data_IF_418690844872
#
_entry.id   IF_418690844872
#
_cell.length_a   1.000
_cell.length_b   1.000
_cell.length_c   1.000
_cell.angle_alpha   90.00
_cell.angle_beta   90.00
_cell.angle_gamma   90.00
#
_symmetry.space_group_name_H-M   'P 1'
#
loop_
_entity.id
_entity.type
_entity.pdbx_description
1 polymer ?
#
# COMPACT_ATOMS: atom_id res chain seq x y z
N UNK A 1 24.17 4.98 -4.00
CA UNK A 1 23.34 6.80 -4.08
C UNK A 1 22.51 6.68 -3.28
N UNK A 2 22.58 7.90 -2.58
CA UNK A 2 21.30 8.12 -2.07
C UNK A 2 19.95 8.61 -2.69
N UNK A 3 18.77 7.79 -2.38
CA UNK A 3 17.44 7.82 -2.88
C UNK A 3 17.42 10.06 -3.00
N UNK A 4 16.31 9.89 -3.01
CA UNK A 4 15.51 11.51 -3.77
C UNK A 4 14.20 11.28 -3.24
N UNK A 5 13.84 12.09 -3.09
CA UNK A 5 12.42 12.33 -2.44
C UNK A 5 11.78 13.30 -2.63
N UNK A 6 10.66 13.76 -3.26
CA UNK A 6 9.75 14.60 -3.29
C UNK A 6 8.24 14.18 -2.45
N UNK A 7 8.01 15.11 -1.60
CA UNK A 7 7.17 15.41 -0.76
C UNK A 7 5.88 15.55 -1.32
N UNK A 8 4.81 14.47 -1.07
CA UNK A 8 3.78 14.70 -1.78
C UNK A 8 2.23 14.91 -0.70
N UNK A 9 2.57 15.18 0.48
CA UNK A 9 2.08 16.01 1.73
C UNK A 9 3.59 16.24 2.82
N UNK A 10 2.86 17.96 3.62
CA UNK A 10 3.52 18.16 4.77
C UNK A 10 4.06 17.02 5.55
N UNK A 11 3.68 16.33 6.01
CA UNK A 11 3.60 15.85 7.36
C UNK A 11 3.83 14.01 6.98
N UNK A 12 3.20 13.44 6.13
CA UNK A 12 3.48 11.94 5.40
C UNK A 12 3.89 11.96 4.15
N UNK A 13 4.35 10.76 3.62
CA UNK A 13 3.83 10.75 2.25
C UNK A 13 5.12 11.28 0.93
N UNK A 14 5.66 10.28 0.74
CA UNK A 14 7.20 10.84 -0.37
C UNK A 14 6.70 10.18 -1.59
N UNK A 15 7.45 10.79 -3.13
CA UNK A 15 7.66 10.27 -4.19
C UNK A 15 9.18 9.60 -4.11
N UNK A 16 9.22 8.48 -4.54
CA UNK A 16 11.00 8.48 -4.64
C UNK A 16 11.28 8.45 -6.09
N UNK A 17 12.06 9.28 -6.25
CA UNK A 17 12.02 9.95 -7.92
C UNK A 17 13.50 9.35 -8.31
N UNK A 18 13.57 9.07 -9.53
CA UNK A 18 14.54 8.38 -10.28
C UNK A 18 15.11 7.20 -10.09
N UNK A 19 13.73 5.97 -9.53
CA UNK A 19 14.54 4.96 -8.70
C UNK A 19 13.44 3.81 -9.50
N UNK A 20 14.00 3.26 -10.55
CA UNK A 20 13.13 1.38 -11.36
C UNK A 20 13.45 0.55 -10.00
N UNK A 21 12.34 0.12 -9.25
CA UNK A 21 12.30 -0.84 -8.45
C UNK A 21 12.88 -2.26 -9.40
N UNK A 22 12.74 -2.46 -11.03
CA UNK A 22 13.10 -3.53 -11.31
C UNK A 22 14.89 -3.77 -11.92
N UNK A 23 15.10 -2.48 -11.59
CA UNK A 23 17.07 -2.51 -11.75
C UNK A 23 17.45 -1.78 -10.62
N UNK A 24 17.35 -1.47 -9.65
CA UNK A 24 17.60 -0.33 -8.71
C UNK A 24 18.01 -1.26 -7.36
N UNK A 25 16.62 -2.42 -7.07
CA UNK A 25 16.74 -3.09 -6.22
C UNK A 25 18.01 -3.78 -5.47
N UNK A 26 18.65 -3.46 -4.56
CA UNK A 26 19.33 -3.98 -3.78
C UNK A 26 19.63 -3.76 -2.26
N UNK A 27 20.41 -4.71 -1.06
CA UNK A 27 20.21 -4.13 -0.17
C UNK A 27 20.33 -2.41 0.44
N UNK A 28 21.30 -2.15 -0.09
CA UNK A 28 21.48 -0.99 0.34
C UNK A 28 20.51 0.29 0.11
N UNK A 29 19.84 0.41 -1.26
CA UNK A 29 18.50 1.03 -1.84
C UNK A 29 17.79 0.72 -0.88
N UNK A 30 17.35 -0.74 -0.38
CA UNK A 30 16.18 -1.48 0.05
C UNK A 30 16.05 -0.59 1.77
N UNK A 31 17.41 -0.42 2.37
CA UNK A 31 17.37 -0.19 3.71
C UNK A 31 17.13 1.61 3.64
N UNK A 32 17.36 2.60 2.17
CA UNK A 32 16.94 3.42 2.69
C UNK A 32 15.64 3.57 2.26
N UNK A 33 15.14 2.84 1.54
CA UNK A 33 13.54 2.42 1.20
C UNK A 33 12.94 2.31 2.65
N UNK A 34 13.13 1.42 3.29
CA UNK A 34 12.47 0.56 4.51
C UNK A 34 12.72 2.17 5.62
N UNK A 35 13.53 2.94 5.69
CA UNK A 35 14.24 4.27 6.39
C UNK A 35 13.05 5.21 6.42
N UNK A 36 12.53 5.98 4.55
CA UNK A 36 12.00 6.50 4.21
C UNK A 36 10.09 6.03 4.50
N UNK A 37 9.73 4.38 4.30
CA UNK A 37 8.77 4.42 4.50
C UNK A 37 8.11 4.21 6.35
N UNK A 38 9.32 4.19 6.87
CA UNK A 38 8.58 4.24 8.52
C UNK A 38 8.83 6.06 8.76
N UNK A 39 9.71 6.47 8.16
CA UNK A 39 9.35 7.77 8.03
C UNK A 39 8.11 8.68 7.76
N UNK A 40 7.74 8.11 6.09
CA UNK A 40 6.93 8.66 5.94
C UNK A 40 5.72 8.40 5.67
N UNK A 41 5.42 6.77 6.23
CA UNK A 41 4.40 6.14 5.79
C UNK A 41 3.87 5.42 4.89
N UNK A 42 3.92 6.52 3.43
CA UNK A 42 3.63 6.22 2.14
C UNK A 42 4.44 6.67 1.33
N UNK A 43 5.00 5.26 0.19
CA UNK A 43 5.98 5.58 -0.39
C UNK A 43 5.47 5.53 -1.87
N UNK A 44 5.36 6.87 -3.43
CA UNK A 44 4.89 6.48 -4.41
C UNK A 44 6.38 6.58 -5.18
N UNK A 45 6.54 5.27 -6.27
CA UNK A 45 7.12 5.02 -7.13
C UNK A 45 6.28 5.27 -8.32
N UNK A 46 6.43 6.25 -9.48
CA UNK A 46 5.91 6.42 -10.40
C UNK A 46 6.97 5.89 -11.44
N UNK A 47 6.17 5.68 -12.87
CA UNK A 47 6.36 5.08 -13.89
C UNK A 47 7.67 3.62 -13.86
N UNK A 48 6.70 2.57 -12.69
CA UNK A 48 7.39 1.47 -12.33
C UNK A 48 6.59 0.34 -13.46
N UNK A 49 7.92 -0.09 -14.29
CA UNK A 49 7.17 -1.26 -15.00
C UNK A 49 7.37 -2.60 -14.17
N UNK A 50 6.95 -2.68 -13.39
CA UNK A 50 7.12 -4.12 -12.32
C UNK A 50 6.03 -5.29 -12.20
N UNK A 51 6.62 -6.49 -13.08
CA UNK A 51 6.26 -7.46 -13.33
C UNK A 51 5.56 -7.85 -11.67
N UNK A 52 4.41 -9.33 -12.01
CA UNK A 52 3.95 -9.79 -10.74
C UNK A 52 4.89 -10.51 -9.59
N UNK A 53 6.00 -11.16 -10.25
CA UNK A 53 7.00 -11.90 -9.71
C UNK A 53 8.12 -10.89 -9.03
N UNK A 54 8.30 -9.56 -9.89
CA UNK A 54 9.37 -8.26 -9.14
C UNK A 54 8.68 -7.91 -8.15
N UNK A 55 7.26 -7.22 -8.03
CA UNK A 55 6.19 -7.01 -7.07
C UNK A 55 6.15 -8.39 -5.71
N UNK A 56 6.53 -9.63 -6.19
CA UNK A 56 6.23 -10.10 -4.96
C UNK A 56 8.13 -10.79 -4.22
N UNK A 57 8.83 -10.07 -5.01
CA UNK A 57 10.12 -10.13 -4.60
C UNK A 57 10.51 -8.80 -4.00
N UNK A 58 10.02 -7.54 -4.08
CA UNK A 58 9.62 -6.33 -3.52
C UNK A 58 9.23 -6.50 -2.00
N UNK A 59 8.33 -7.16 -2.29
CA UNK A 59 7.30 -7.64 -0.91
C UNK A 59 8.07 -8.74 0.22
N UNK A 60 8.49 -9.16 -0.55
CA UNK A 60 9.57 -10.18 0.40
C UNK A 60 10.66 -9.68 0.74
N UNK A 61 11.18 -8.76 0.48
CA UNK A 61 12.43 -7.42 1.32
C UNK A 61 11.72 -6.61 2.63
N UNK A 62 10.13 -7.05 2.75
CA UNK A 62 9.65 -6.34 4.13
C UNK A 62 9.48 -7.73 4.65
N UNK A 63 9.19 -8.89 4.63
CA UNK A 63 9.01 -9.76 4.97
C UNK A 63 8.00 -11.19 4.59
N UNK A 64 7.18 -11.72 4.96
CA UNK A 64 6.59 -13.15 4.71
C UNK A 64 5.35 -12.13 4.37
N UNK A 65 4.68 -12.45 2.71
CA UNK A 65 4.04 -11.83 1.97
C UNK A 65 2.53 -12.88 2.07
N UNK A 66 1.62 -12.12 3.00
CA UNK A 66 0.48 -12.91 3.44
C UNK A 66 -0.68 -12.96 1.89
N UNK A 67 -0.94 -14.06 1.82
CA UNK A 67 -1.50 -14.26 0.80
C UNK A 67 -3.44 -14.62 1.39
N UNK A 68 -3.95 -14.25 0.24
CA UNK A 68 -5.37 -13.05 0.95
C UNK A 68 -6.07 -15.29 0.73
N UNK A 69 -6.80 -15.01 1.76
CA UNK A 69 -7.30 -16.18 2.19
C UNK A 69 -8.86 -16.29 0.30
N UNK A 70 -9.13 -15.73 0.12
CA UNK A 70 -10.15 -15.97 -1.18
C UNK A 70 -9.21 -15.76 -2.05
N UNK A 71 -9.24 -17.18 -2.79
CA UNK A 71 -8.00 -17.83 -4.03
C UNK A 71 -8.95 -16.98 -5.06
N UNK A 72 -9.58 -16.70 -5.57
CA UNK A 72 -10.84 -16.02 -6.58
C UNK A 72 -9.73 -14.52 -6.98
N UNK A 73 -9.23 -13.79 -6.23
CA UNK A 73 -8.83 -12.93 -6.52
C UNK A 73 -6.86 -13.35 -6.54
N UNK A 74 -6.21 -14.00 -6.78
CA UNK A 74 -5.16 -14.58 -7.19
C UNK A 74 -4.52 -13.89 -8.06
N UNK A 75 -3.53 -13.66 -8.29
CA UNK A 75 -2.98 -13.57 -10.10
C UNK A 75 -2.90 -14.89 -10.22
N UNK A 76 -2.82 -15.06 -11.59
CA UNK A 76 -2.63 -16.48 -11.87
C UNK A 76 -0.97 -16.90 -11.99
N UNK A 77 -0.66 -17.92 -11.57
CA UNK A 77 0.55 -18.49 -11.15
C UNK A 77 1.16 -17.87 -9.91
N UNK A 78 0.63 -17.07 -8.88
CA UNK A 78 0.89 -16.14 -8.26
C UNK A 78 0.08 -15.89 -7.13
N UNK A 79 -0.27 -16.68 -6.14
CA UNK A 79 -1.33 -16.69 -5.14
C UNK A 79 -0.20 -15.59 -4.43
N UNK A 80 0.21 -14.75 -3.95
CA UNK A 80 0.87 -13.64 -2.80
C UNK A 80 0.27 -12.22 -3.75
N UNK A 81 -0.30 -12.69 -4.93
CA UNK A 81 -0.71 -10.92 -5.20
C UNK A 81 -2.41 -11.02 -5.67
N UNK A 82 -2.82 -10.45 -5.16
CA UNK A 82 -4.13 -10.23 -4.76
C UNK A 82 -5.04 -9.13 -6.08
N UNK A 83 -5.18 -9.45 -6.87
CA UNK A 83 -5.72 -8.66 -8.26
C UNK A 83 -7.10 -7.92 -7.72
N UNK A 84 -6.76 -6.42 -8.00
CA UNK A 84 -8.43 -6.11 -8.11
C UNK A 84 -8.66 -5.07 -8.96
N UNK A 85 -9.36 -5.81 -10.06
CA UNK A 85 -9.70 -4.83 -10.88
C UNK A 85 -11.58 -5.00 -11.15
N UNK A 86 -12.07 -4.27 -11.93
CA UNK A 86 -13.49 -4.10 -12.22
C UNK A 86 -14.00 -4.37 -13.48
N UNK A 87 -13.28 -5.69 -14.15
CA UNK A 87 -13.21 -5.18 -15.84
C UNK A 87 -14.44 -6.52 -15.67
N UNK A 88 -15.33 -6.68 -16.63
CA UNK A 88 -15.70 -7.90 -17.38
C UNK A 88 -15.39 -9.16 -18.19
N UNK A 89 -15.43 -10.25 -18.21
CA UNK A 89 -15.00 -11.30 -18.83
C UNK A 89 -14.71 -10.73 -20.59
N UNK A 90 -14.73 -9.81 -20.72
CA UNK A 90 -14.24 -9.42 -22.24
C UNK A 90 -12.98 -8.01 -22.05
N UNK A 91 -12.81 -7.95 -20.73
CA UNK A 91 -11.77 -6.83 -20.57
C UNK A 91 -12.49 -5.24 -20.68
N UNK A 92 -13.85 -4.99 -20.58
CA UNK A 92 -14.60 -3.71 -20.25
C UNK A 92 -15.38 -3.47 -18.82
N UNK A 93 -14.86 -2.46 -18.29
CA UNK A 93 -15.23 -1.96 -17.21
C UNK A 93 -16.89 -2.01 -16.68
N UNK A 94 -16.78 -3.15 -16.16
CA UNK A 94 -17.97 -3.68 -15.72
C UNK A 94 -19.07 -2.37 -14.94
N UNK A 95 -18.76 -1.90 -14.44
CA UNK A 95 -19.59 -0.38 -13.63
C UNK A 95 -19.54 -1.09 -12.06
N UNK A 96 -19.22 -2.09 -11.42
CA UNK A 96 -19.51 -2.71 -10.24
C UNK A 96 -18.06 -2.71 -9.62
N UNK A 97 -18.57 -1.89 -8.49
CA UNK A 97 -17.24 -1.94 -7.69
C UNK A 97 -16.41 -3.01 -6.79
N UNK A 98 -15.26 -3.82 -7.54
CA UNK A 98 -14.98 -4.89 -6.70
C UNK A 98 -15.04 -5.34 -5.21
N UNK A 99 -14.52 -4.54 -4.74
CA UNK A 99 -14.64 -4.48 -2.92
C UNK A 99 -15.30 -3.32 -2.75
N UNK A 100 -16.61 -3.92 -2.08
CA UNK A 100 -17.24 -2.79 -1.41
C UNK A 100 -16.59 -2.17 0.13
N UNK A 101 -16.16 -3.45 0.70
CA UNK A 101 -15.18 -2.66 2.06
C UNK A 101 -14.41 -1.74 1.62
N UNK A 102 -13.42 -1.72 0.55
CA UNK A 102 -12.68 -0.75 -0.27
C UNK A 102 -13.04 0.79 -0.23
N UNK A 103 -14.33 0.69 -0.13
CA UNK A 103 -15.08 2.39 -0.41
C UNK A 103 -14.99 3.29 0.76
N UNK A 104 -14.53 2.52 1.81
CA UNK A 104 -14.67 3.28 3.44
C UNK A 104 -13.19 3.62 3.95
N UNK A 105 -13.05 4.21 4.95
CA UNK A 105 -11.73 4.30 5.40
C UNK A 105 -11.36 2.67 6.26
N UNK A 106 -10.23 2.36 6.28
CA UNK A 106 -9.90 1.07 6.69
C UNK A 106 -8.41 0.96 6.66
N UNK A 107 -8.25 -0.03 7.48
CA UNK A 107 -6.71 -0.76 6.93
C UNK A 107 -6.64 -2.15 7.05
N UNK A 108 -5.87 -2.59 6.17
CA UNK A 108 -5.85 -4.01 5.61
C UNK A 108 -5.39 -5.22 6.83
N UNK A 109 -6.49 -5.81 6.74
CA UNK A 109 -6.27 -7.01 7.63
C UNK A 109 -6.44 -6.52 9.30
N UNK A 110 -7.39 -5.18 9.31
CA UNK A 110 -7.49 -5.24 11.02
C UNK A 110 -7.90 -6.10 11.82
N UNK A 111 -9.06 -6.61 11.17
CA UNK A 111 -9.83 -7.90 11.88
C UNK A 111 -8.44 -9.07 12.50
N UNK A 112 -7.32 -8.82 12.19
CA UNK A 112 -6.57 -9.78 12.46
C UNK A 112 -5.77 -9.65 13.74
N UNK A 113 -5.19 -10.41 14.56
CA UNK A 113 -4.33 -9.91 15.56
C UNK A 113 -2.71 -9.67 15.25
N UNK A 114 -2.02 -10.12 13.99
CA UNK A 114 -1.12 -9.82 13.49
C UNK A 114 -1.38 -9.31 11.93
N UNK A 115 -1.49 -8.22 11.73
CA UNK A 115 -1.50 -7.40 10.33
C UNK A 115 -0.22 -7.39 9.26
N UNK A 116 -0.37 -7.04 8.06
CA UNK A 116 0.54 -6.81 7.78
C UNK A 116 1.13 -5.20 7.85
N UNK A 117 2.67 -5.23 7.34
CA UNK A 117 3.23 -4.28 8.19
C UNK A 117 3.59 -3.11 6.80
N UNK A 118 3.41 -3.56 5.65
CA UNK A 118 2.82 -2.61 4.66
C UNK A 118 2.08 -3.64 3.46
N UNK A 119 0.99 -2.60 2.55
CA UNK A 119 0.74 -2.85 1.54
C UNK A 119 1.57 -2.70 0.01
N UNK A 120 1.47 -3.45 -0.71
CA UNK A 120 2.20 -2.69 -1.98
C UNK A 120 1.14 -2.87 -3.02
N UNK A 121 1.25 -1.52 -3.81
CA UNK A 121 -0.48 -1.83 -4.85
C UNK A 121 0.75 -1.60 -6.11
N UNK A 122 0.44 -2.04 -7.53
CA UNK A 122 1.03 -1.91 -8.61
C UNK A 122 -0.11 -1.24 -9.37
N UNK A 123 -0.15 -0.23 -9.87
CA UNK A 123 -1.80 0.45 -11.02
C UNK A 123 -0.84 -0.53 -12.52
N UNK A 124 -1.83 -0.90 -13.29
CA UNK A 124 -1.97 -1.96 -14.07
C UNK A 124 -2.50 -1.24 -14.72
N UNK A 125 -4.06 -1.23 -14.95
CA UNK A 125 -5.10 -0.37 -15.92
C UNK A 125 -5.55 1.31 -14.88
N UNK A 126 -5.78 2.01 -15.26
CA UNK A 126 -5.81 3.13 -14.63
C UNK A 126 -7.09 3.67 -15.31
N UNK A 127 -7.75 4.67 -14.93
CA UNK A 127 -9.04 4.45 -15.51
C UNK A 127 -8.57 6.36 -16.05
N UNK A 128 -9.67 7.03 -16.66
CA UNK A 128 -9.26 7.91 -17.08
C UNK A 128 -9.85 9.05 -16.61
N UNK A 129 -10.79 8.54 -15.36
CA UNK A 129 -11.33 9.82 -14.73
C UNK A 129 -11.77 8.84 -13.06
N UNK A 130 -11.64 9.58 -12.04
CA UNK A 130 -11.37 8.97 -10.76
C UNK A 130 -10.90 8.06 -10.62
N UNK A 131 -11.42 6.77 -9.13
CA UNK A 131 -10.15 5.55 -8.97
C UNK A 131 -8.96 6.84 -7.99
N UNK A 132 -9.09 7.93 -7.18
CA UNK A 132 -8.07 8.27 -6.70
C UNK A 132 -8.16 6.74 -5.43
N UNK A 133 -7.16 7.02 -5.06
CA UNK A 133 -6.65 6.26 -3.61
C UNK A 133 -6.64 7.16 -2.40
N UNK A 134 -7.31 7.50 -1.46
CA UNK A 134 -6.46 8.41 -0.91
C UNK A 134 -6.26 7.66 0.61
N UNK A 135 -5.27 8.49 1.77
CA UNK A 135 -4.49 7.66 2.96
C UNK A 135 -4.46 9.30 4.07
N UNK A 136 -5.05 8.14 4.58
CA UNK A 136 -4.78 9.36 5.99
C UNK A 136 -3.74 9.03 6.84
N UNK A 137 -3.01 9.58 7.51
CA UNK A 137 -1.61 9.51 8.65
C UNK A 137 -2.07 9.44 10.09
N UNK A 138 -2.40 8.21 10.77
CA UNK A 138 -3.49 7.91 12.03
C UNK A 138 -2.00 8.13 13.06
N UNK A 139 -0.73 8.77 12.80
CA UNK A 139 -0.22 9.08 13.86
C UNK A 139 -0.26 10.77 14.03
N UNK A 140 -0.52 11.51 12.71
CA UNK A 140 -0.59 12.70 12.82
C UNK A 140 -2.44 13.00 13.54
N UNK A 141 -3.00 12.33 13.02
CA UNK A 141 -4.36 12.47 13.23
C UNK A 141 -4.57 12.10 14.73
N UNK A 142 -3.71 10.86 15.80
CA UNK A 142 -3.96 10.70 17.27
C UNK A 142 -3.08 12.39 18.23
N UNK A 143 -1.68 12.53 17.29
CA UNK A 143 -0.92 13.76 17.86
C UNK A 143 -2.22 14.67 18.08
N UNK A 144 -2.67 15.44 16.98
CA UNK A 144 -3.85 16.37 16.93
C UNK A 144 -5.02 16.13 18.12
N UNK A 145 -5.19 15.23 18.73
CA UNK A 145 -5.64 15.12 20.16
C UNK A 145 -5.60 16.09 21.19
N UNK A 146 -6.51 16.42 21.55
CA UNK A 146 -6.54 16.99 22.98
C UNK A 146 -5.85 15.57 24.21
N UNK A 147 -5.21 16.20 25.26
CA UNK A 147 -4.93 15.20 26.24
C UNK A 147 -6.14 14.49 27.23
N UNK A 148 -7.23 15.14 27.15
CA UNK A 148 -8.47 14.45 27.70
C UNK A 148 -8.70 13.32 26.76
N UNK A 149 -9.07 13.39 25.47
CA UNK A 149 -9.45 12.57 24.35
C UNK A 149 -8.03 11.50 24.61
N UNK A 150 -7.19 11.90 24.51
CA UNK A 150 -6.29 10.76 24.48
C UNK A 150 -5.94 9.78 25.62
N UNK A 151 -6.35 10.36 27.18
CA UNK A 151 -6.43 9.53 27.87
C UNK A 151 -7.85 8.64 27.71
N UNK A 152 -8.97 8.89 27.60
CA UNK A 152 -9.99 8.64 27.51
C UNK A 152 -10.20 7.54 26.45
N UNK A 153 -9.20 7.39 25.51
CA UNK A 153 -9.08 6.53 24.38
C UNK A 153 -7.92 5.49 24.69
N UNK A 154 -7.71 5.51 25.74
CA UNK A 154 -5.94 5.05 26.24
C UNK A 154 -6.37 3.29 26.95
N UNK A 155 -7.64 3.92 27.52
CA UNK A 155 -8.75 2.52 28.14
C UNK A 155 -9.05 1.78 27.25
N UNK A 156 -9.75 1.69 26.07
CA UNK A 156 -10.06 0.94 24.84
C UNK A 156 -8.90 0.14 24.02
N UNK A 157 -9.30 -0.84 23.67
CA UNK A 157 -9.17 -1.76 22.56
C UNK A 157 -9.78 -2.01 21.71
N UNK A 158 -8.86 -2.26 20.55
CA UNK A 158 -9.69 -2.70 19.43
C UNK A 158 -8.97 -4.00 18.29
N UNK A 159 -9.53 -4.54 17.59
CA UNK A 159 -8.47 -5.65 16.77
C UNK A 159 -8.63 -4.77 15.62
#
# INVERSE_FOLDING_TARGET
MSLQFKKLHQKFGVEIINFDLSKDLNNNSFKEILFAFNEYGILLFRRQNLSIENQVIFGRKFGKVLIHAVNQYHAEGHPEVYVLNNLDDKGNPSGKHPDQGSLYWHTDGSWRKNTGQATIMVADIIPSKGGETQFCCMENSYASLDNSMKQKISEFSAV
#
